data_IF_898807502717
#
_entry.id   IF_898807502717
#
_cell.length_a   1.000
_cell.length_b   1.000
_cell.length_c   1.000
_cell.angle_alpha   90.00
_cell.angle_beta   90.00
_cell.angle_gamma   90.00
#
_symmetry.space_group_name_H-M   'P 1'
#
loop_
_entity.id
_entity.type
_entity.pdbx_description
1 polymer ?
#
# COMPACT_ATOMS: atom_id res chain seq x y z
N UNK A 1 -74.85 -36.43 30.63
CA UNK A 1 -73.60 -36.80 29.61
C UNK A 1 -72.67 -36.28 29.27
N UNK A 2 -71.24 -37.32 29.52
CA UNK A 2 -70.10 -36.26 29.42
C UNK A 2 -69.79 -36.01 28.24
N UNK A 3 -69.51 -34.71 27.91
CA UNK A 3 -68.87 -34.38 26.22
C UNK A 3 -67.50 -34.68 26.46
N UNK A 4 -66.68 -35.78 25.84
CA UNK A 4 -65.84 -36.48 25.37
C UNK A 4 -64.96 -34.88 24.05
N UNK A 5 -63.96 -34.56 24.69
CA UNK A 5 -63.26 -33.46 23.73
C UNK A 5 -62.25 -34.09 22.74
N UNK A 6 -62.55 -34.34 21.86
CA UNK A 6 -61.58 -34.58 20.70
C UNK A 6 -60.64 -33.70 20.76
N UNK A 7 -59.38 -33.48 21.11
CA UNK A 7 -58.72 -32.56 20.54
C UNK A 7 -58.16 -32.76 19.28
N UNK A 8 -58.17 -31.96 18.37
CA UNK A 8 -57.94 -31.97 17.01
C UNK A 8 -56.39 -31.35 16.80
N UNK A 9 -55.68 -31.98 16.41
CA UNK A 9 -54.61 -31.47 15.85
C UNK A 9 -54.01 -30.71 14.96
N UNK A 10 -53.80 -28.94 15.03
CA UNK A 10 -53.46 -28.23 14.03
C UNK A 10 -52.41 -28.38 13.75
N UNK A 11 -52.27 -28.46 12.38
CA UNK A 11 -50.70 -28.46 11.81
C UNK A 11 -50.88 -26.97 10.90
N UNK A 12 -50.14 -26.19 10.98
CA UNK A 12 -49.44 -24.71 10.50
C UNK A 12 -48.30 -25.09 9.20
N UNK A 13 -48.19 -25.35 8.53
CA UNK A 13 -47.24 -25.15 7.50
C UNK A 13 -47.26 -24.33 7.26
N UNK A 14 -45.57 -23.98 7.20
CA UNK A 14 -45.00 -22.81 7.32
C UNK A 14 -45.00 -22.44 6.03
N UNK A 15 -45.46 -20.72 5.66
CA UNK A 15 -45.57 -20.33 4.49
C UNK A 15 -44.10 -20.41 3.35
N UNK A 16 -43.84 -20.81 2.31
CA UNK A 16 -42.51 -20.49 1.49
C UNK A 16 -41.74 -19.09 1.60
N UNK A 17 -40.85 -19.18 1.48
CA UNK A 17 -40.26 -17.61 0.92
C UNK A 17 -38.98 -17.42 0.88
N UNK A 18 -38.30 -16.73 -0.33
CA UNK A 18 -37.05 -16.85 -1.01
C UNK A 18 -36.28 -15.60 -0.57
N UNK A 19 -35.49 -15.42 0.59
CA UNK A 19 -34.86 -14.36 0.93
C UNK A 19 -33.28 -14.14 0.01
N UNK A 20 -33.21 -13.01 -0.53
CA UNK A 20 -32.02 -12.39 -1.22
C UNK A 20 -31.02 -11.33 -0.63
N UNK A 21 -29.49 -11.78 -0.38
CA UNK A 21 -28.94 -10.79 0.23
C UNK A 21 -28.76 -9.49 -1.07
N UNK A 22 -28.98 -8.35 -0.30
CA UNK A 22 -28.96 -7.11 -1.52
C UNK A 22 -27.63 -7.21 -2.08
N UNK A 23 -27.35 -6.53 -3.24
CA UNK A 23 -25.41 -7.33 -3.95
C UNK A 23 -24.78 -5.35 -3.12
N UNK A 24 -23.63 -5.84 -2.88
CA UNK A 24 -22.96 -4.95 -2.19
C UNK A 24 -21.80 -4.59 -2.64
N UNK A 25 -20.84 -3.79 -2.23
CA UNK A 25 -19.24 -3.81 -2.69
C UNK A 25 -18.43 -3.04 -1.55
N UNK A 26 -17.10 -3.69 -1.39
CA UNK A 26 -16.10 -3.21 -1.17
C UNK A 26 -14.86 -3.02 -1.28
N UNK A 27 -13.91 -2.32 -0.58
CA UNK A 27 -12.60 -1.95 -1.58
C UNK A 27 -11.61 -2.91 -1.34
N UNK A 28 -10.72 -2.95 -2.48
CA UNK A 28 -9.50 -4.26 -2.10
C UNK A 28 -8.92 -3.89 -1.06
N UNK A 29 -8.78 -5.11 0.23
CA UNK A 29 -7.55 -4.92 1.08
C UNK A 29 -8.99 -4.72 2.22
N UNK A 30 -10.23 -4.33 2.17
CA UNK A 30 -11.52 -4.28 3.34
C UNK A 30 -12.00 -6.17 3.51
N UNK A 31 -12.08 -6.19 4.56
CA UNK A 31 -12.96 -6.92 5.04
C UNK A 31 -14.31 -7.82 4.33
N UNK A 32 -14.76 -8.34 4.23
CA UNK A 32 -15.78 -9.05 3.88
C UNK A 32 -17.23 -8.66 4.59
N UNK A 33 -18.45 -7.83 4.21
CA UNK A 33 -19.30 -7.16 5.06
C UNK A 33 -19.98 -8.81 5.69
N UNK A 34 -20.53 -8.37 7.12
CA UNK A 34 -20.69 -10.03 7.85
C UNK A 34 -22.28 -9.94 7.99
N UNK A 35 -22.57 -8.65 7.89
CA UNK A 35 -24.23 -8.39 7.84
C UNK A 35 -24.72 -7.74 7.14
N UNK A 36 -26.56 -7.47 6.61
CA UNK A 36 -26.97 -6.46 6.10
C UNK A 36 -27.96 -6.61 5.32
N UNK A 37 -29.02 -5.63 4.30
CA UNK A 37 -29.94 -6.24 4.23
C UNK A 37 -30.41 -6.85 3.03
N UNK A 38 -31.44 -7.45 3.25
CA UNK A 38 -32.10 -8.50 2.33
C UNK A 38 -33.03 -7.98 1.55
N UNK A 39 -34.00 -8.89 0.33
CA UNK A 39 -34.95 -8.34 -0.30
C UNK A 39 -35.58 -9.85 -0.61
N UNK A 40 -36.70 -10.04 -0.21
CA UNK A 40 -38.02 -11.06 -1.06
C UNK A 40 -37.65 -11.17 -2.30
N UNK A 41 -36.82 -12.36 -2.55
CA UNK A 41 -36.94 -12.40 -3.95
C UNK A 41 -37.78 -13.72 -4.60
N UNK A 42 -38.84 -14.10 -3.32
CA UNK A 42 -40.37 -15.21 -3.98
C UNK A 42 -40.70 -15.41 -2.68
N UNK A 43 -41.68 -15.75 -3.28
CA UNK A 43 -43.21 -15.35 -2.27
C UNK A 43 -43.54 -14.45 -1.48
N UNK A 44 -44.29 -14.27 0.00
CA UNK A 44 -44.66 -12.92 0.46
C UNK A 44 -44.63 -13.02 1.66
N UNK A 45 -44.17 -11.80 2.30
CA UNK A 45 -44.93 -11.64 4.19
C UNK A 45 -46.10 -11.90 4.03
N UNK A 46 -46.24 -12.22 5.49
CA UNK A 46 -47.44 -11.80 6.22
C UNK A 46 -48.21 -10.56 6.59
N UNK A 47 -49.08 -9.87 6.54
CA UNK A 47 -49.34 -8.54 6.51
C UNK A 47 -49.00 -8.19 8.30
N UNK A 48 -48.27 -7.20 8.27
CA UNK A 48 -47.74 -6.51 9.29
C UNK A 48 -46.12 -7.40 9.62
N UNK A 49 -45.57 -8.36 8.86
CA UNK A 49 -44.45 -9.00 9.12
C UNK A 49 -43.50 -8.29 8.11
N UNK A 50 -42.41 -7.97 8.55
CA UNK A 50 -41.08 -7.21 7.85
C UNK A 50 -39.54 -7.74 8.33
N UNK A 51 -38.57 -8.24 7.63
CA UNK A 51 -37.16 -8.72 7.06
C UNK A 51 -36.51 -7.34 7.73
N UNK A 52 -35.54 -8.01 8.54
CA UNK A 52 -34.38 -7.23 9.29
C UNK A 52 -33.50 -7.48 8.37
N UNK A 53 -32.00 -7.32 9.29
CA UNK A 53 -30.56 -7.36 8.52
C UNK A 53 -30.76 -9.16 8.40
N UNK A 54 -29.69 -9.81 7.80
CA UNK A 54 -29.30 -10.80 7.66
C UNK A 54 -27.60 -11.42 8.12
N UNK A 55 -27.25 -12.28 8.08
CA UNK A 55 -25.57 -12.96 8.22
C UNK A 55 -25.33 -12.63 6.71
N UNK A 56 -24.07 -12.70 6.65
CA UNK A 56 -23.84 -12.32 5.54
C UNK A 56 -21.98 -13.32 5.51
N UNK A 57 -22.36 -13.88 4.23
CA UNK A 57 -20.93 -14.29 4.08
C UNK A 57 -20.37 -14.58 2.40
N UNK A 58 -18.89 -14.65 2.17
CA UNK A 58 -18.23 -14.73 1.18
C UNK A 58 -17.20 -15.29 1.11
N UNK A 59 -16.62 -15.97 -0.06
CA UNK A 59 -15.34 -16.56 -0.10
C UNK A 59 -14.75 -15.86 -0.68
N UNK A 60 -14.59 -14.50 -0.74
CA UNK A 60 -13.58 -13.36 -1.17
C UNK A 60 -12.60 -13.04 -0.16
N UNK A 61 -11.42 -13.22 -0.16
CA UNK A 61 -10.20 -12.99 0.47
C UNK A 61 -10.12 -11.60 0.18
N UNK A 62 -9.17 -10.72 1.23
CA UNK A 62 -8.87 -9.40 1.37
C UNK A 62 -7.74 -9.13 -0.03
N UNK A 63 -6.97 -10.09 -0.28
CA UNK A 63 -6.33 -9.69 -1.70
C UNK A 63 -7.35 -9.91 -3.40
N UNK A 64 -8.67 -10.32 -3.08
CA UNK A 64 -9.48 -10.79 -4.03
C UNK A 64 -9.01 -8.97 -5.19
N UNK A 65 -8.76 -9.31 -6.32
CA UNK A 65 -8.30 -7.56 -6.87
C UNK A 65 -9.58 -7.05 -7.79
N UNK A 66 -9.32 -5.57 -7.44
CA UNK A 66 -10.50 -4.68 -7.62
C UNK A 66 -11.34 -4.99 -9.14
N UNK A 67 -12.52 -4.83 -9.38
CA UNK A 67 -13.16 -5.61 -10.40
C UNK A 67 -13.65 -6.91 -10.47
N UNK A 68 -13.26 -7.73 -9.89
CA UNK A 68 -13.87 -8.61 -9.10
C UNK A 68 -15.29 -8.82 -8.49
N UNK A 69 -15.68 -10.33 -8.46
CA UNK A 69 -17.22 -10.92 -8.11
C UNK A 69 -17.34 -11.47 -7.18
N UNK A 70 -18.23 -11.77 -6.58
CA UNK A 70 -18.20 -12.74 -5.40
C UNK A 70 -19.73 -13.20 -5.04
N UNK A 71 -20.29 -14.52 -5.03
CA UNK A 71 -21.29 -14.76 -4.28
C UNK A 71 -21.58 -14.15 -2.72
N UNK A 72 -22.72 -13.14 -2.33
CA UNK A 72 -22.72 -12.87 -1.47
C UNK A 72 -23.70 -13.57 -0.66
N UNK A 73 -23.73 -14.48 0.21
CA UNK A 73 -24.48 -15.72 0.86
C UNK A 73 -25.07 -15.27 1.77
N UNK A 74 -26.21 -14.63 2.09
CA UNK A 74 -27.13 -14.77 3.33
C UNK A 74 -27.48 -15.82 4.03
N UNK A 75 -27.66 -15.65 5.56
CA UNK A 75 -28.09 -16.49 6.41
C UNK A 75 -28.52 -15.76 7.66
N UNK A 76 -29.66 -16.91 8.62
CA UNK A 76 -30.00 -15.85 9.90
C UNK A 76 -31.04 -15.11 9.71
N UNK A 77 -31.73 -14.88 8.42
CA UNK A 77 -32.15 -13.78 8.32
C UNK A 77 -32.81 -12.64 9.63
N UNK A 78 -32.90 -11.99 10.74
CA UNK A 78 -33.78 -11.63 10.83
C UNK A 78 -35.32 -11.18 11.00
N UNK A 79 -36.21 -11.22 11.27
CA UNK A 79 -37.57 -10.42 11.07
C UNK A 79 -37.31 -8.74 12.02
N UNK A 80 -37.50 -8.10 11.62
CA UNK A 80 -38.01 -6.88 12.31
C UNK A 80 -39.57 -6.60 12.90
N UNK A 81 -40.46 -7.35 11.94
CA UNK A 81 -41.57 -8.36 12.71
C UNK A 81 -42.04 -9.24 11.88
N UNK A 82 -42.76 -9.91 13.29
CA UNK A 82 -43.31 -11.41 12.50
C UNK A 82 -41.76 -12.55 13.09
N UNK A 83 -42.07 -13.56 12.83
CA UNK A 83 -41.24 -14.59 13.48
C UNK A 83 -40.97 -15.50 12.00
N UNK A 84 -39.57 -16.19 12.23
CA UNK A 84 -38.87 -16.47 11.03
C UNK A 84 -39.66 -18.01 10.61
N UNK A 85 -40.22 -18.75 12.33
CA UNK A 85 -40.77 -20.06 12.22
C UNK A 85 -41.66 -19.75 11.58
N UNK A 86 -42.42 -19.15 10.82
CA UNK A 86 -43.91 -18.92 10.23
C UNK A 86 -43.46 -19.00 8.58
N UNK A 87 -41.95 -19.48 8.25
CA UNK A 87 -41.45 -19.34 7.05
C UNK A 87 -40.80 -20.49 6.81
N UNK A 88 -40.91 -20.85 5.89
CA UNK A 88 -39.66 -22.06 4.88
C UNK A 88 -39.14 -21.22 4.03
N UNK A 89 -37.67 -20.78 4.97
CA UNK A 89 -36.90 -19.60 4.40
C UNK A 89 -36.04 -20.49 3.55
N UNK A 90 -35.63 -20.08 1.78
CA UNK A 90 -34.50 -20.10 0.85
C UNK A 90 -33.92 -19.37 0.84
N UNK A 91 -32.78 -19.09 0.73
CA UNK A 91 -31.48 -18.09 0.33
C UNK A 91 -31.48 -18.25 -1.05
N UNK A 92 -30.97 -17.25 -1.50
CA UNK A 92 -30.38 -16.86 -2.45
C UNK A 92 -29.20 -15.33 -2.48
N UNK A 93 -28.38 -16.41 -3.16
CA UNK A 93 -26.98 -15.30 -3.02
C UNK A 93 -27.38 -13.67 -3.75
N UNK A 94 -26.57 -12.56 -3.33
CA UNK A 94 -26.51 -11.52 -3.75
C UNK A 94 -24.81 -11.39 -4.44
N UNK A 95 -24.60 -10.15 -4.62
CA UNK A 95 -23.08 -10.04 -5.18
C UNK A 95 -22.28 -9.27 -4.31
N UNK A 96 -21.17 -9.82 -4.08
CA UNK A 96 -19.96 -8.82 -3.68
C UNK A 96 -19.24 -8.11 -5.00
N UNK A 97 -19.10 -7.39 -5.11
CA UNK A 97 -18.05 -6.90 -6.14
C UNK A 97 -16.79 -5.99 -5.26
N UNK A 98 -15.72 -6.01 -5.72
CA UNK A 98 -14.56 -5.61 -5.24
C UNK A 98 -14.32 -4.47 -5.96
N UNK A 99 -13.96 -2.98 -4.86
CA UNK A 99 -13.65 -1.41 -5.88
C UNK A 99 -11.89 -1.59 -5.55
N UNK A 100 -11.81 -0.59 -6.37
CA UNK A 100 -10.16 0.02 -6.14
C UNK A 100 -9.61 0.77 -4.32
N UNK A 101 -8.94 0.56 -3.57
CA UNK A 101 -8.71 1.15 -2.82
C UNK A 101 -7.73 2.47 -2.87
N UNK A 102 -8.05 3.41 -2.33
CA UNK A 102 -7.46 4.92 -2.61
C UNK A 102 -5.97 4.55 -2.16
N UNK A 103 -5.23 5.25 -3.00
CA UNK A 103 -3.47 5.19 -2.87
C UNK A 103 -3.68 6.76 -3.42
N UNK A 104 -2.46 7.59 -2.78
CA UNK A 104 -2.02 8.96 -2.23
C UNK A 104 -0.26 8.43 -2.70
N UNK A 105 0.08 9.10 -3.35
CA UNK A 105 1.52 9.26 -4.01
C UNK A 105 1.93 10.83 -4.09
N UNK A 106 2.35 11.29 -2.46
CA UNK A 106 3.30 12.68 -3.01
C UNK A 106 4.46 12.83 -3.07
N UNK A 107 4.87 13.87 -4.13
CA UNK A 107 5.99 14.57 -4.48
C UNK A 107 6.69 15.26 -3.31
N UNK A 108 7.92 14.72 -2.83
CA UNK A 108 8.59 15.16 -1.98
C UNK A 108 9.08 16.28 -2.36
N UNK A 109 8.79 17.80 -1.49
CA UNK A 109 9.64 18.91 -1.87
C UNK A 109 11.10 18.88 -1.98
N UNK A 110 11.46 19.48 -3.42
CA UNK A 110 12.84 19.94 -3.64
C UNK A 110 13.41 21.50 -3.10
N UNK A 111 14.86 21.58 -3.16
CA UNK A 111 15.28 22.76 -2.72
C UNK A 111 16.66 22.96 -3.60
N UNK A 112 16.68 23.74 -4.44
CA UNK A 112 17.91 24.07 -4.72
C UNK A 112 18.57 25.26 -5.10
N UNK A 113 19.85 25.50 -6.44
CA UNK A 113 20.24 26.71 -6.88
C UNK A 113 19.64 26.94 -7.99
N UNK A 114 19.72 28.13 -8.63
CA UNK A 114 19.44 28.48 -10.27
C UNK A 114 21.15 27.48 -11.03
N UNK A 115 20.56 27.29 -11.55
CA UNK A 115 22.39 26.06 -12.58
C UNK A 115 21.94 27.10 -13.97
N UNK A 116 23.13 26.61 -14.94
CA UNK A 116 23.35 26.67 -16.28
C UNK A 116 21.84 25.93 -17.08
N UNK A 117 21.14 25.50 -16.63
CA UNK A 117 20.50 24.13 -17.40
C UNK A 117 18.91 24.55 -16.77
N UNK A 118 18.06 23.71 -17.32
CA UNK A 118 17.10 24.04 -16.65
C UNK A 118 16.71 22.72 -15.68
N UNK A 119 16.00 22.88 -14.47
CA UNK A 119 15.18 21.52 -13.21
C UNK A 119 14.65 20.85 -14.51
N UNK A 120 14.83 19.46 -14.31
CA UNK A 120 14.22 18.35 -14.56
C UNK A 120 13.85 17.63 -13.45
N UNK A 121 13.10 16.49 -13.67
CA UNK A 121 12.51 15.49 -12.75
C UNK A 121 12.28 16.01 -11.33
N UNK A 122 12.80 15.24 -10.25
CA UNK A 122 11.65 15.57 -8.66
C UNK A 122 12.82 14.93 -7.38
N UNK A 123 12.04 14.97 -6.26
CA UNK A 123 13.27 14.46 -4.98
C UNK A 123 12.74 13.30 -4.60
N UNK A 124 12.07 12.68 -5.51
CA UNK A 124 11.11 11.08 -5.27
C UNK A 124 9.59 11.49 -4.51
N UNK A 125 9.00 9.93 -4.37
CA UNK A 125 7.70 10.57 -3.72
C UNK A 125 7.16 9.42 -2.79
N UNK A 126 6.33 9.85 -1.34
CA UNK A 126 6.03 8.81 -0.64
C UNK A 126 4.46 8.45 -0.90
N UNK A 127 4.39 7.09 -0.14
CA UNK A 127 3.02 6.23 -0.60
C UNK A 127 2.50 6.47 0.79
N UNK A 128 0.98 6.90 0.78
CA UNK A 128 0.24 6.41 1.75
C UNK A 128 -1.21 5.31 1.40
N UNK A 129 -1.45 4.59 2.11
CA UNK A 129 -2.48 3.41 1.64
C UNK A 129 -2.76 2.49 1.17
N UNK A 130 -1.45 2.05 0.85
CA UNK A 130 -0.95 0.70 0.76
C UNK A 130 -1.52 -0.74 1.62
N UNK A 131 -2.32 -1.76 1.13
CA UNK A 131 -2.83 -2.58 1.68
C UNK A 131 -2.17 -4.05 1.51
N UNK A 132 -2.73 -5.40 2.21
CA UNK A 132 -2.09 -6.76 2.06
C UNK A 132 -0.30 -6.16 1.97
N UNK A 133 0.75 -5.89 2.41
CA UNK A 133 2.11 -5.86 2.13
C UNK A 133 2.29 -5.27 0.75
N UNK A 134 0.97 -4.66 0.34
CA UNK A 134 1.80 -4.33 -1.32
C UNK A 134 2.79 -3.06 -0.97
N UNK A 135 3.54 -2.88 -2.05
CA UNK A 135 4.13 -1.36 -2.40
C UNK A 135 4.67 -1.18 -3.05
N UNK A 136 5.60 -0.45 -3.69
CA UNK A 136 5.42 0.49 -5.08
C UNK A 136 6.13 -0.19 -5.87
N UNK A 137 6.81 -1.19 -5.71
CA UNK A 137 6.66 -2.91 -7.03
C UNK A 137 5.47 -3.04 -7.35
N UNK A 138 4.47 -3.25 -6.65
CA UNK A 138 3.06 -4.08 -7.24
C UNK A 138 2.56 -2.45 -8.12
N UNK A 139 2.88 -1.49 -8.72
CA UNK A 139 2.52 -0.37 -8.97
C UNK A 139 3.04 -0.43 -10.61
N UNK A 140 2.40 -0.22 -11.89
CA UNK A 140 2.24 -0.12 -13.04
C UNK A 140 3.08 0.78 -13.48
N UNK A 141 3.62 0.99 -14.21
CA UNK A 141 4.10 2.60 -15.07
C UNK A 141 5.62 2.93 -14.18
N UNK A 142 5.80 3.90 -14.80
CA UNK A 142 6.65 4.69 -14.12
C UNK A 142 6.74 6.16 -13.50
N UNK A 143 7.56 6.11 -12.37
CA UNK A 143 6.91 7.83 -11.89
C UNK A 143 8.11 9.11 -12.72
N UNK A 144 6.90 9.92 -13.13
CA UNK A 144 7.28 11.27 -13.75
C UNK A 144 7.02 12.27 -13.19
N UNK A 145 7.50 13.07 -13.72
CA UNK A 145 7.25 15.04 -12.90
C UNK A 145 7.07 15.78 -14.21
N UNK A 146 5.66 16.50 -13.55
CA UNK A 146 5.18 17.55 -14.50
C UNK A 146 5.25 18.76 -12.94
N UNK A 147 4.45 19.79 -13.99
CA UNK A 147 4.34 21.31 -13.06
C UNK A 147 5.42 21.72 -13.53
N UNK A 148 5.15 23.19 -12.98
CA UNK A 148 5.77 24.21 -13.14
C UNK A 148 7.51 24.46 -12.89
N UNK A 149 7.79 23.25 -12.13
CA UNK A 149 9.30 23.00 -11.75
C UNK A 149 10.02 22.91 -13.19
N UNK A 150 9.43 21.83 -14.11
CA UNK A 150 9.99 21.22 -15.24
C UNK A 150 9.95 22.36 -16.38
N UNK A 151 11.58 22.65 -16.56
CA UNK A 151 12.30 23.91 -17.14
C UNK A 151 12.24 24.95 -16.24
N UNK A 152 12.00 25.06 -15.00
CA UNK A 152 12.66 26.00 -14.34
C UNK A 152 14.14 26.77 -14.22
N UNK A 153 14.16 28.06 -14.39
CA UNK A 153 15.47 29.28 -14.80
C UNK A 153 15.71 30.17 -13.80
N UNK A 154 15.06 29.92 -12.27
CA UNK A 154 14.99 31.55 -11.74
C UNK A 154 14.67 30.58 -10.57
N UNK A 155 15.41 32.05 -9.47
CA UNK A 155 14.77 31.39 -8.53
C UNK A 155 12.96 31.62 -8.04
N UNK A 156 12.55 30.83 -7.11
CA UNK A 156 11.33 30.94 -7.19
C UNK A 156 10.69 29.68 -6.44
N UNK A 157 9.44 29.83 -5.86
CA UNK A 157 9.12 28.33 -5.62
C UNK A 157 8.11 27.64 -7.03
N UNK A 158 8.09 26.43 -7.64
CA UNK A 158 7.55 26.21 -8.36
C UNK A 158 6.76 24.58 -7.79
N UNK A 159 5.55 24.32 -8.67
CA UNK A 159 4.86 23.13 -8.40
C UNK A 159 5.39 21.98 -8.87
N UNK A 160 5.44 21.25 -8.26
CA UNK A 160 6.30 20.09 -8.24
C UNK A 160 4.93 18.84 -8.42
N UNK A 161 4.54 18.20 -9.48
CA UNK A 161 3.60 17.38 -9.78
C UNK A 161 4.21 15.78 -9.86
N UNK A 162 3.79 14.67 -9.18
CA UNK A 162 3.89 13.41 -9.62
C UNK A 162 2.97 13.01 -10.69
N UNK A 163 3.20 12.19 -11.38
CA UNK A 163 2.45 11.52 -12.08
C UNK A 163 3.34 9.87 -12.87
N UNK A 164 2.34 8.98 -13.50
CA UNK A 164 2.35 8.24 -14.19
C UNK A 164 2.69 6.39 -14.24
N UNK A 165 1.95 6.46 -12.31
CA UNK A 165 2.26 4.98 -11.55
C UNK A 165 0.68 4.73 -12.18
N UNK A 166 0.22 3.43 -12.60
CA UNK A 166 -1.03 3.08 -12.32
C UNK A 166 -1.52 1.81 -11.63
N UNK A 167 -2.16 1.22 -11.17
CA UNK A 167 -2.87 0.13 -10.59
C UNK A 167 -4.06 -0.17 -11.15
N UNK A 168 -4.39 -1.63 -10.87
CA UNK A 168 -5.92 -2.35 -11.17
C UNK A 168 -6.39 -2.36 -9.52
N UNK A 169 -5.43 -2.43 -8.56
CA UNK A 169 -6.32 -2.70 -7.35
C UNK A 169 -5.96 -1.11 -6.66
N UNK A 170 -6.04 -0.30 -6.82
CA UNK A 170 -5.40 1.58 -6.42
C UNK A 170 -6.09 2.36 -7.69
N UNK A 171 -6.66 3.33 -6.63
CA UNK A 171 -7.15 4.50 -7.49
C UNK A 171 -6.28 5.55 -6.88
N UNK A 172 -5.15 5.84 -7.30
CA UNK A 172 -3.98 6.42 -7.03
C UNK A 172 -4.33 8.32 -7.49
N UNK A 173 -4.74 9.29 -6.17
CA UNK A 173 -4.48 10.60 -6.15
C UNK A 173 -3.21 10.59 -5.84
N UNK A 174 -2.91 11.81 -6.61
CA UNK A 174 -1.11 12.51 -6.86
C UNK A 174 -1.37 13.70 -6.05
N UNK A 175 -0.55 14.20 -5.26
CA UNK A 175 -0.08 15.46 -3.98
C UNK A 175 0.84 15.84 -4.79
N UNK A 176 0.83 17.14 -5.32
CA UNK A 176 2.09 18.13 -5.44
C UNK A 176 2.69 18.22 -4.33
N UNK A 177 4.33 18.23 -4.70
CA UNK A 177 4.99 19.14 -3.70
C UNK A 177 5.25 20.29 -4.42
N UNK A 178 6.65 20.72 -3.87
CA UNK A 178 7.34 22.17 -4.27
C UNK A 178 8.72 22.01 -4.13
N UNK A 179 9.15 23.08 -5.17
CA UNK A 179 10.62 22.99 -5.41
C UNK A 179 10.70 24.64 -5.47
N UNK A 180 11.39 24.59 -4.72
CA UNK A 180 12.60 26.08 -4.15
C UNK A 180 13.15 26.40 -5.01
N UNK A 181 13.66 26.92 -5.95
CA UNK A 181 15.34 27.28 -6.27
C UNK A 181 15.65 28.78 -5.80
N UNK A 182 17.01 29.04 -5.43
CA UNK A 182 17.47 30.12 -5.11
C UNK A 182 18.80 30.95 -5.96
N UNK A 183 18.90 31.60 -5.84
CA UNK A 183 20.20 31.85 -6.82
C UNK A 183 21.35 31.79 -5.34
N UNK A 184 22.47 31.10 -6.45
CA UNK A 184 23.66 30.56 -6.08
C UNK A 184 24.28 31.95 -4.91
N UNK A 185 24.91 31.00 -3.35
CA UNK A 185 25.74 32.24 -3.11
C UNK A 185 26.89 32.88 -3.86
N UNK A 186 26.95 34.56 -3.81
CA UNK A 186 28.17 35.01 -4.65
C UNK A 186 29.31 34.47 -4.11
N UNK A 187 30.32 34.27 -5.28
CA UNK A 187 31.61 33.97 -5.78
C UNK A 187 32.16 35.56 -5.16
N UNK A 188 32.90 35.56 -3.92
CA UNK A 188 33.68 36.43 -4.34
C UNK A 188 34.83 36.31 -4.66
N UNK A 189 35.43 36.94 -5.97
CA UNK A 189 36.15 36.57 -6.74
C UNK A 189 37.22 38.12 -5.95
N UNK A 190 38.12 37.58 -5.32
CA UNK A 190 39.24 38.74 -5.00
C UNK A 190 40.12 38.94 -6.36
N UNK A 191 39.92 39.58 -6.82
CA UNK A 191 40.51 40.82 -7.57
C UNK A 191 42.09 41.49 -6.89
N UNK A 192 42.99 40.38 -7.33
CA UNK A 192 44.14 41.12 -6.74
C UNK A 192 44.63 41.77 -7.97
N UNK A 193 44.41 42.91 -7.63
CA UNK A 193 44.98 44.47 -7.75
C UNK A 193 46.27 44.39 -7.43
N UNK A 194 46.81 44.56 -9.04
CA UNK A 194 48.67 44.74 -9.12
C UNK A 194 48.98 45.90 -8.32
N UNK A 195 49.43 46.36 -6.75
CA UNK A 195 49.81 47.31 -6.75
C UNK A 195 50.77 48.24 -7.44
N UNK A 196 50.45 49.22 -8.09
CA UNK A 196 51.07 49.76 -8.88
C UNK A 196 52.25 50.46 -7.73
N UNK A 197 53.77 49.56 -8.04
CA UNK A 197 55.02 49.67 -7.34
C UNK A 197 55.60 48.85 -6.61
N UNK A 198 56.24 48.00 -7.68
CA UNK A 198 57.70 47.32 -8.03
C UNK A 198 58.05 46.59 -6.65
N UNK A 199 56.95 45.75 -6.02
CA UNK A 199 57.13 44.52 -5.28
C UNK A 199 57.00 43.23 -5.85
N UNK A 200 58.15 42.67 -6.15
CA UNK A 200 58.82 41.64 -6.80
C UNK A 200 57.35 40.56 -6.35
N UNK A 201 56.65 39.67 -7.35
CA UNK A 201 56.59 38.56 -7.32
C UNK A 201 57.29 37.48 -7.09
N UNK A 202 57.20 36.98 -5.96
CA UNK A 202 58.08 35.68 -5.81
C UNK A 202 57.68 34.56 -6.74
N UNK A 203 57.97 34.46 -7.57
CA UNK A 203 58.27 33.40 -8.31
C UNK A 203 58.92 32.12 -7.58
N UNK A 204 57.69 30.97 -6.77
CA UNK A 204 58.40 30.00 -5.95
C UNK A 204 58.82 28.87 -7.33
N UNK A 205 60.07 29.30 -8.21
CA UNK A 205 60.35 28.18 -8.54
C UNK A 205 61.06 26.95 -7.80
N UNK A 206 60.32 25.13 -7.68
CA UNK A 206 61.09 24.79 -6.88
C UNK A 206 62.27 25.03 -6.60
N UNK A 207 62.98 25.43 -6.08
CA UNK A 207 65.14 24.54 -6.18
C UNK A 207 64.64 23.31 -5.77
N UNK A 208 65.50 22.23 -6.95
CA UNK A 208 65.83 21.35 -6.09
C UNK A 208 66.73 21.61 -4.70
N UNK A 209 66.28 20.92 -3.51
CA UNK A 209 66.54 20.41 -2.30
C UNK A 209 67.16 19.54 -2.84
N UNK A 210 68.98 19.02 -2.73
CA UNK A 210 69.87 17.57 -2.47
C UNK A 210 69.59 17.35 -0.98
N UNK A 211 68.85 17.49 -0.44
CA UNK A 211 68.33 16.73 0.93
C UNK A 211 67.67 15.34 0.59
N UNK A 212 67.98 14.29 0.05
CA UNK A 212 66.75 13.04 0.18
C UNK A 212 66.69 12.38 1.27
N UNK A 213 66.14 12.80 1.89
CA UNK A 213 65.00 12.01 2.88
C UNK A 213 63.66 12.16 3.21
N UNK A 214 62.68 11.58 2.80
CA UNK A 214 60.90 11.08 2.69
C UNK A 214 60.83 11.24 4.11
N UNK A 215 60.09 12.08 4.82
CA UNK A 215 59.57 12.08 6.13
C UNK A 215 58.62 10.45 5.68
N UNK A 216 59.36 9.47 6.36
CA UNK A 216 58.05 8.28 6.87
C UNK A 216 57.04 8.53 6.98
N UNK A 217 55.99 8.42 6.51
CA UNK A 217 54.72 8.54 7.59
C UNK A 217 54.27 7.32 8.45
N UNK A 218 54.15 7.93 9.70
CA UNK A 218 53.78 6.51 10.92
C UNK A 218 52.95 5.58 10.60
N UNK A 219 53.35 4.68 11.14
CA UNK A 219 52.91 3.45 10.48
C UNK A 219 51.73 3.28 11.45
N UNK A 220 50.14 3.15 11.27
CA UNK A 220 49.03 2.92 11.73
C UNK A 220 49.49 1.46 12.48
N UNK A 221 48.73 1.08 13.70
CA UNK A 221 48.72 0.29 14.19
C UNK A 221 47.82 -0.80 14.27
N UNK A 222 47.70 -1.86 13.95
CA UNK A 222 46.98 -2.80 13.62
C UNK A 222 45.71 -3.19 14.49
N UNK A 223 44.59 -2.95 14.44
CA UNK A 223 43.46 -2.66 14.66
C UNK A 223 43.20 -4.77 15.35
N UNK A 224 43.18 -4.91 16.48
CA UNK A 224 43.20 -6.57 17.04
C UNK A 224 41.92 -6.75 16.27
N UNK A 225 41.88 -8.06 15.67
CA UNK A 225 40.89 -8.95 15.42
C UNK A 225 40.05 -9.48 16.20
N UNK A 226 39.22 -9.28 16.38
CA UNK A 226 37.91 -10.36 17.41
C UNK A 226 37.54 -11.22 16.84
N UNK A 227 38.23 -11.98 17.33
CA UNK A 227 37.88 -13.70 16.87
C UNK A 227 36.69 -14.24 16.41
N UNK A 228 36.85 -14.66 15.81
CA UNK A 228 34.73 -15.38 15.05
C UNK A 228 35.06 -16.63 16.18
N UNK A 229 34.10 -16.90 16.69
CA UNK A 229 33.67 -18.03 17.63
C UNK A 229 33.29 -18.78 16.22
N UNK A 230 33.40 -20.33 15.98
CA UNK A 230 32.96 -21.28 15.21
C UNK A 230 31.25 -21.50 15.52
N UNK A 231 30.64 -21.01 14.68
CA UNK A 231 29.30 -21.31 14.74
C UNK A 231 29.18 -22.69 13.80
N UNK A 232 28.71 -23.51 14.34
CA UNK A 232 28.42 -25.20 13.67
C UNK A 232 27.31 -24.98 13.15
N UNK A 233 27.33 -25.25 12.18
CA UNK A 233 26.10 -25.12 10.80
C UNK A 233 25.71 -26.33 10.70
N UNK A 234 24.00 -26.55 11.16
CA UNK A 234 23.49 -28.05 10.85
C UNK A 234 22.86 -28.04 9.79
N UNK A 235 22.86 -28.75 8.53
CA UNK A 235 22.15 -28.73 7.32
C UNK A 235 21.15 -29.55 7.61
N UNK A 236 20.17 -29.06 8.04
CA UNK A 236 18.72 -29.79 7.35
C UNK A 236 18.66 -30.00 6.20
N UNK A 237 17.97 -31.37 5.66
CA UNK A 237 17.95 -31.80 4.82
C UNK A 237 16.74 -33.20 4.91
N UNK A 238 15.51 -32.40 4.44
CA UNK A 238 14.74 -33.24 3.45
C UNK A 238 14.37 -35.01 4.12
N UNK A 239 13.31 -35.29 4.80
CA UNK A 239 12.56 -36.23 4.49
C UNK A 239 13.14 -37.84 4.64
N UNK A 240 12.33 -38.06 5.95
CA UNK A 240 12.24 -39.98 6.62
C UNK A 240 10.90 -40.47 5.04
N UNK A 241 11.37 -40.92 4.34
CA UNK A 241 10.85 -42.59 3.97
C UNK A 241 11.31 -43.48 4.54
N UNK A 242 11.17 -44.11 5.51
CA UNK A 242 11.44 -45.84 5.70
C UNK A 242 12.52 -46.54 4.58
N UNK A 243 12.90 -47.54 5.93
CA UNK A 243 13.75 -48.78 5.58
C UNK A 243 14.20 -49.16 6.84
N UNK A 244 13.87 -50.21 7.32
CA UNK A 244 14.34 -50.93 8.55
C UNK A 244 15.43 -52.12 7.52
N UNK A 245 16.59 -51.87 8.59
CA UNK A 245 17.53 -53.24 8.63
C UNK A 245 18.80 -53.20 9.63
N UNK A 246 18.72 -54.08 10.70
CA UNK A 246 20.21 -54.13 11.20
C UNK A 246 21.46 -55.12 10.75
N UNK A 247 21.93 -54.79 10.64
CA UNK A 247 23.58 -56.05 10.12
C UNK A 247 24.26 -56.58 11.33
N UNK A 248 24.44 -57.59 11.52
CA UNK A 248 25.60 -58.26 12.16
C UNK A 248 26.68 -57.97 11.30
#
# INVERSE_FOLDING_TARGET
MPMTYHGGQLSITPRSLVVKAADRSRSYGAANPLAGQVVVAGGSLAQGDSLGEAHLSSAAEVTAGAGRQFALTPSSVAFAQGKADNYAITYQDGTLSITKAPLTVTALDGRGWVGSRPWQGGMGVSFAGFLNGDDASDLSGSLSYGGSSQGARKAGSYLLTPGGFASDNYDIAYVDGSLTLRNPPAVATASNTAVPGGGQLHRVTREEDKDSRLPQLPVVPAIPQFAQAPMSFIPYLAVGRDFIALPR
#
